data_IF_065451039612
#
_entry.id   IF_065451039612
#
_cell.length_a   1.000
_cell.length_b   1.000
_cell.length_c   1.000
_cell.angle_alpha   90.00
_cell.angle_beta   90.00
_cell.angle_gamma   90.00
#
_symmetry.space_group_name_H-M   'P 1'
#
loop_
_entity.id
_entity.type
_entity.pdbx_description
1 polymer ?
#
# COMPACT_ATOMS: atom_id res chain seq x y z
N UNK A 1 -8.10 45.80 0.32
CA UNK A 1 -7.26 45.20 1.27
C UNK A 1 -8.24 43.27 1.57
N UNK A 2 -8.27 42.05 0.49
CA UNK A 2 -8.45 41.38 0.68
C UNK A 2 -7.88 40.04 1.11
N UNK A 3 -6.76 40.05 2.24
CA UNK A 3 -5.61 39.46 2.96
C UNK A 3 -6.63 37.71 3.65
N UNK A 4 -7.82 38.12 3.90
CA UNK A 4 -8.24 37.87 5.13
C UNK A 4 -8.87 36.38 3.66
N UNK A 5 -9.55 36.74 2.96
CA UNK A 5 -10.61 35.82 2.02
C UNK A 5 -9.50 34.71 1.00
N UNK A 6 -8.37 35.23 1.07
CA UNK A 6 -7.16 34.23 0.34
C UNK A 6 -6.56 33.04 1.35
N UNK A 7 -6.25 33.34 2.89
CA UNK A 7 -5.75 32.84 3.67
C UNK A 7 -6.77 31.42 4.07
N UNK A 8 -8.09 32.26 4.47
CA UNK A 8 -9.31 31.19 4.40
C UNK A 8 -9.00 29.95 3.53
N UNK A 9 -9.28 30.46 2.59
CA UNK A 9 -9.34 29.68 1.29
C UNK A 9 -8.08 29.10 1.41
N UNK A 10 -6.67 29.28 1.54
CA UNK A 10 -5.77 28.22 1.75
C UNK A 10 -5.95 27.02 2.79
N UNK A 11 -5.99 27.46 4.13
CA UNK A 11 -6.91 26.62 4.87
C UNK A 11 -7.67 25.59 5.07
N UNK A 12 -8.43 25.79 4.06
CA UNK A 12 -9.63 24.86 3.49
C UNK A 12 -9.10 23.96 2.54
N UNK A 13 -8.53 24.33 1.95
CA UNK A 13 -7.88 23.32 1.03
C UNK A 13 -7.17 23.04 1.41
N UNK A 14 -6.39 23.03 2.60
CA UNK A 14 -4.61 21.88 3.18
C UNK A 14 -5.64 20.91 4.12
N UNK A 15 -7.18 21.22 4.95
CA UNK A 15 -7.83 20.46 5.58
C UNK A 15 -8.72 19.71 4.86
N UNK A 16 -9.05 20.37 3.35
CA UNK A 16 -9.63 18.94 2.59
C UNK A 16 -8.50 18.13 2.25
N UNK A 17 -7.33 18.54 1.84
CA UNK A 17 -6.14 17.83 1.09
C UNK A 17 -5.65 16.62 2.35
N UNK A 18 -5.71 16.95 3.41
CA UNK A 18 -5.34 15.95 4.23
C UNK A 18 -6.43 14.80 4.51
N UNK A 19 -7.29 15.33 4.55
CA UNK A 19 -8.81 14.27 4.46
C UNK A 19 -9.01 13.38 3.31
N UNK A 20 -8.67 14.43 1.86
CA UNK A 20 -8.65 13.23 0.95
C UNK A 20 -7.67 12.33 0.88
N UNK A 21 -6.31 12.88 1.35
CA UNK A 21 -5.32 11.96 0.94
C UNK A 21 -5.37 10.64 1.98
N UNK A 22 -5.64 10.93 3.50
CA UNK A 22 -5.93 10.06 3.92
C UNK A 22 -7.05 8.94 3.87
N UNK A 23 -8.40 9.80 3.63
CA UNK A 23 -9.34 8.33 3.41
C UNK A 23 -9.30 7.52 2.09
N UNK A 24 -8.34 8.32 1.11
CA UNK A 24 -7.89 7.65 -0.30
C UNK A 24 -7.44 6.72 -0.06
N UNK A 25 -5.86 6.67 0.83
CA UNK A 25 -5.85 5.78 1.63
C UNK A 25 -5.77 4.58 2.30
N UNK A 26 -6.89 4.61 3.18
CA UNK A 26 -7.87 4.09 3.35
C UNK A 26 -9.05 3.10 2.71
N UNK A 27 -9.07 3.83 1.54
CA UNK A 27 -10.11 2.97 0.94
C UNK A 27 -9.21 2.59 -0.25
N UNK A 28 -7.97 2.38 -0.27
CA UNK A 28 -7.07 1.67 -1.63
C UNK A 28 -6.71 0.44 -0.80
N UNK A 29 -5.85 0.72 1.24
CA UNK A 29 -5.81 -0.23 1.90
C UNK A 29 -7.11 -1.37 1.95
N UNK A 30 -7.95 -0.72 2.11
CA UNK A 30 -9.13 -1.70 2.37
C UNK A 30 -9.75 -2.49 0.26
N UNK A 31 -9.36 -1.57 -0.23
CA UNK A 31 -9.86 -2.23 -1.60
C UNK A 31 -8.66 -3.95 -2.06
N UNK A 32 -7.62 -2.95 -1.16
CA UNK A 32 -6.50 -4.09 -1.97
C UNK A 32 -6.26 -5.41 -0.88
N UNK A 33 -6.62 -4.55 0.52
CA UNK A 33 -6.40 -6.28 1.01
C UNK A 33 -7.70 -6.67 0.74
N UNK A 34 -9.05 -6.33 0.64
CA UNK A 34 -10.13 -7.62 0.00
C UNK A 34 -9.94 -8.48 -1.17
N UNK A 35 -9.06 -7.62 -1.98
CA UNK A 35 -8.77 -8.16 -3.22
C UNK A 35 -7.47 -9.55 -2.79
N UNK A 36 -6.79 -9.45 -2.41
CA UNK A 36 -5.72 -10.60 -1.75
C UNK A 36 -6.22 -11.62 -1.47
N UNK A 37 -7.55 -11.82 -1.06
CA UNK A 37 -8.35 -13.46 -0.87
C UNK A 37 -8.78 -14.11 -1.94
N UNK A 38 -8.62 -13.05 -2.96
CA UNK A 38 -8.99 -13.77 -4.67
C UNK A 38 -7.71 -14.94 -4.63
N UNK A 39 -7.67 -15.68 -5.54
CA UNK A 39 -6.46 -16.37 -6.29
C UNK A 39 -6.51 -15.54 -7.56
N UNK A 40 -6.34 -14.88 -8.50
CA UNK A 40 -6.48 -13.76 -9.19
C UNK A 40 -4.77 -12.74 -8.35
N UNK A 41 -5.12 -12.60 -7.41
CA UNK A 41 -4.29 -11.71 -6.19
C UNK A 41 -3.40 -12.37 -5.55
N UNK A 42 -3.30 -13.54 -5.54
CA UNK A 42 -2.36 -14.51 -5.17
C UNK A 42 -1.40 -14.93 -5.73
N UNK A 43 -2.03 -15.20 -7.00
CA UNK A 43 -0.82 -15.60 -8.00
C UNK A 43 0.03 -14.22 -8.98
N UNK A 44 -0.95 -12.80 -8.51
CA UNK A 44 -0.52 -11.67 -9.13
C UNK A 44 0.64 -11.47 -7.99
N UNK A 45 0.59 -11.15 -6.68
CA UNK A 45 2.02 -10.72 -6.04
C UNK A 45 3.07 -12.26 -5.97
N UNK A 46 2.87 -13.40 -6.25
CA UNK A 46 3.45 -14.99 -6.22
C UNK A 46 5.02 -13.89 -7.05
N UNK A 47 5.32 -13.64 -8.02
CA UNK A 47 6.55 -13.36 -8.49
C UNK A 47 7.30 -12.27 -7.34
N UNK A 48 6.68 -11.62 -6.83
CA UNK A 48 7.28 -10.34 -5.98
C UNK A 48 7.51 -11.15 -4.53
N UNK A 49 6.36 -12.16 -3.86
CA UNK A 49 6.94 -12.26 -2.97
C UNK A 49 8.36 -13.57 -2.74
N UNK A 50 8.21 -14.30 -3.85
CA UNK A 50 9.42 -15.64 -4.11
C UNK A 50 10.22 -14.52 -4.12
N UNK A 51 10.72 -13.93 -4.93
CA UNK A 51 11.90 -13.49 -5.29
C UNK A 51 12.85 -12.35 -4.20
N UNK A 52 11.81 -12.16 -3.29
CA UNK A 52 12.00 -10.99 -1.83
C UNK A 52 12.44 -12.08 -0.53
N UNK A 53 13.82 -11.65 -0.11
CA UNK A 53 14.63 -12.32 0.80
C UNK A 53 13.55 -11.77 2.06
N UNK A 54 12.82 -10.85 2.48
CA UNK A 54 12.09 -10.54 3.20
C UNK A 54 10.60 -11.54 3.03
N UNK A 55 10.19 -12.06 2.30
CA UNK A 55 8.87 -12.43 2.27
C UNK A 55 8.80 -14.08 1.85
N UNK A 56 9.98 -14.26 0.81
CA UNK A 56 10.10 -15.76 0.38
C UNK A 56 10.19 -17.01 1.41
N UNK A 57 10.48 -16.28 2.67
CA UNK A 57 10.69 -17.39 3.88
C UNK A 57 9.12 -17.80 4.05
N UNK A 58 8.51 -16.73 3.99
CA UNK A 58 7.09 -16.59 4.63
C UNK A 58 5.89 -17.33 3.69
N UNK A 59 6.56 -17.17 2.25
CA UNK A 59 5.54 -18.16 1.30
C UNK A 59 6.14 -19.68 1.51
N UNK A 60 7.23 -19.95 1.61
CA UNK A 60 7.83 -21.36 1.71
C UNK A 60 6.89 -22.02 3.41
N UNK A 61 7.20 -21.31 4.32
CA UNK A 61 5.80 -21.51 5.69
C UNK A 61 4.57 -22.47 5.50
N UNK A 62 4.05 -20.57 5.27
CA UNK A 62 3.03 -20.50 5.24
C UNK A 62 1.92 -20.86 3.53
N UNK A 63 2.61 -21.39 2.10
CA UNK A 63 2.07 -21.63 1.27
C UNK A 63 1.10 -19.92 0.64
N UNK A 64 1.20 -19.58 -0.45
CA UNK A 64 0.91 -18.83 -1.30
C UNK A 64 -0.04 -18.15 -1.19
N UNK A 65 -1.71 -18.91 -0.50
CA UNK A 65 -3.06 -18.34 -0.64
C UNK A 65 -2.97 -18.02 0.98
N UNK A 66 -2.31 -18.77 2.08
CA UNK A 66 -1.92 -18.27 3.14
C UNK A 66 -1.65 -16.95 3.41
N UNK A 67 -0.20 -16.82 2.72
CA UNK A 67 0.16 -15.65 2.83
C UNK A 67 -0.46 -14.37 2.12
N UNK A 68 -0.54 -14.68 0.81
CA UNK A 68 -2.02 -13.59 0.73
C UNK A 68 -2.79 -13.03 1.42
N UNK A 69 -3.72 -14.25 1.99
CA UNK A 69 -4.99 -13.35 2.82
C UNK A 69 -4.50 -12.87 4.14
N UNK A 70 -3.12 -13.23 4.73
CA UNK A 70 -2.62 -12.45 6.01
C UNK A 70 -2.08 -11.05 5.65
N UNK A 71 -1.73 -10.80 4.29
CA UNK A 71 -1.26 -9.50 3.20
C UNK A 71 -2.62 -9.05 3.73
N UNK A 72 -3.27 -9.42 3.35
CA UNK A 72 -4.72 -8.65 2.79
C UNK A 72 -5.52 -8.51 4.45
N UNK A 73 -5.89 -9.82 5.25
CA UNK A 73 -5.86 -8.67 6.64
C UNK A 73 -5.02 -8.02 7.39
N UNK A 74 -4.16 -8.22 7.02
CA UNK A 74 -3.00 -6.27 7.76
C UNK A 74 -3.08 -5.50 6.99
N UNK A 75 -3.40 -5.50 5.33
CA UNK A 75 -4.10 -4.26 5.02
C UNK A 75 -4.80 -3.46 5.59
N UNK A 76 -6.54 -4.63 5.64
CA UNK A 76 -7.38 -4.15 6.40
C UNK A 76 -7.77 -3.44 7.54
N UNK A 77 -6.72 -4.15 8.20
CA UNK A 77 -6.52 -4.13 9.91
C UNK A 77 -6.27 -2.48 9.49
N UNK A 78 -5.01 -2.38 9.08
CA UNK A 78 -4.25 -1.08 8.76
C UNK A 78 -5.11 0.09 8.24
N UNK A 79 -5.58 -0.49 7.42
CA UNK A 79 -6.92 0.94 6.97
C UNK A 79 -7.58 1.15 7.53
N UNK A 80 -8.26 0.23 8.55
CA UNK A 80 -9.33 0.74 9.57
C UNK A 80 -8.64 1.71 10.98
N UNK A 81 -7.60 1.09 11.52
CA UNK A 81 -6.88 1.73 12.24
C UNK A 81 -6.60 3.17 11.98
N UNK A 82 -6.09 3.71 10.10
CA UNK A 82 -6.10 4.81 9.80
C UNK A 82 -7.20 5.76 9.82
N UNK A 83 -8.12 5.06 9.67
CA UNK A 83 -9.62 5.80 9.17
C UNK A 83 -10.24 6.25 10.63
N UNK A 84 -9.90 5.50 11.95
CA UNK A 84 -10.04 5.92 13.48
C UNK A 84 -9.48 7.66 13.60
N UNK A 85 -8.98 8.16 12.61
CA UNK A 85 -8.47 9.60 13.41
C UNK A 85 -9.03 10.73 14.07
N UNK A 86 -10.54 10.44 13.43
CA UNK A 86 -11.25 11.84 14.16
C UNK A 86 -11.84 11.59 15.62
N UNK A 87 -11.61 10.05 16.47
CA UNK A 87 -12.05 10.11 17.35
C UNK A 87 -10.92 8.91 17.54
N UNK A 88 -9.35 8.45 17.45
CA UNK A 88 -8.69 7.72 18.55
C UNK A 88 -7.64 8.07 17.66
N UNK A 89 -6.93 9.37 17.74
CA UNK A 89 -5.45 9.78 17.08
C UNK A 89 -4.29 8.68 17.41
N UNK A 90 -4.30 7.99 18.23
CA UNK A 90 -3.30 7.25 18.49
C UNK A 90 -3.21 5.88 18.21
N UNK A 91 -4.66 5.65 17.94
CA UNK A 91 -4.57 4.55 17.03
C UNK A 91 -4.79 4.72 15.59
N UNK A 92 -4.47 5.69 15.19
CA UNK A 92 -4.31 5.95 13.56
C UNK A 92 -3.34 6.22 13.53
N UNK A 93 -2.38 6.62 14.29
CA UNK A 93 -0.85 6.72 14.24
C UNK A 93 -0.01 5.53 14.29
N UNK A 94 -0.27 4.54 14.95
CA UNK A 94 0.06 3.05 14.90
C UNK A 94 -0.35 2.62 13.61
N UNK A 95 -1.34 2.91 13.14
CA UNK A 95 -1.69 1.92 11.72
C UNK A 95 -0.93 2.55 10.59
N UNK A 96 -0.66 4.11 10.74
CA UNK A 96 0.21 4.77 10.11
C UNK A 96 1.68 4.42 9.82
N UNK A 97 2.12 3.96 11.04
CA UNK A 97 3.66 3.44 11.26
C UNK A 97 3.02 1.67 10.64
N UNK A 98 2.53 1.05 11.10
CA UNK A 98 2.37 -0.58 10.48
C UNK A 98 2.75 -0.23 9.07
N UNK A 99 1.65 1.00 8.07
CA UNK A 99 1.28 1.27 6.80
C UNK A 99 2.82 1.44 6.39
N UNK A 100 3.81 2.35 7.03
CA UNK A 100 5.16 2.88 6.58
C UNK A 100 5.55 1.79 6.33
N UNK A 101 5.69 0.48 7.01
CA UNK A 101 6.48 -0.40 7.32
C UNK A 101 6.43 -1.29 6.12
N UNK A 102 4.88 -1.91 5.82
CA UNK A 102 4.53 -2.56 4.78
C UNK A 102 4.81 -2.16 3.30
N UNK A 103 4.55 -1.10 3.32
CA UNK A 103 4.76 -0.19 2.09
C UNK A 103 6.67 0.05 1.73
N UNK A 104 7.55 0.39 2.77
CA UNK A 104 8.09 -0.21 2.62
C UNK A 104 8.85 -1.63 2.22
N UNK A 105 8.25 -2.72 2.86
CA UNK A 105 8.45 -4.11 2.42
C UNK A 105 8.02 -4.08 0.30
N UNK A 106 7.04 -3.23 0.46
CA UNK A 106 6.79 -3.65 -1.11
C UNK A 106 7.35 -3.14 -1.49
N UNK A 107 7.84 -1.62 -1.79
CA UNK A 107 9.45 -1.03 -2.36
C UNK A 107 10.04 -2.05 -2.27
N UNK A 108 10.68 -2.79 -1.53
CA UNK A 108 12.00 -3.84 -1.74
C UNK A 108 11.42 -4.66 -2.75
N UNK A 109 10.31 -5.16 -3.44
CA UNK A 109 9.96 -5.79 -4.53
C UNK A 109 10.41 -5.29 -6.09
N UNK A 110 10.73 -3.57 -6.34
CA UNK A 110 11.08 -3.19 -7.20
C UNK A 110 12.75 -3.85 -7.30
N UNK A 111 13.63 -3.69 -5.97
CA UNK A 111 14.73 -4.35 -6.42
C UNK A 111 15.16 -5.48 -6.34
N UNK A 112 14.07 -5.96 -5.76
CA UNK A 112 14.37 -8.10 -5.86
C UNK A 112 13.99 -8.43 -6.69
N UNK A 113 12.64 -7.91 -7.59
CA UNK A 113 11.79 -8.88 -8.16
C UNK A 113 12.72 -8.68 -10.03
N UNK A 114 13.02 -9.49 -10.42
CA UNK A 114 13.79 -9.86 -11.84
C UNK A 114 12.12 -9.67 -12.91
N UNK A 115 12.81 -8.93 -13.87
CA UNK A 115 12.18 -8.09 -14.99
C UNK A 115 11.19 -7.16 -14.26
N UNK A 116 10.76 -6.25 -13.41
CA UNK A 116 10.53 -5.16 -12.82
C UNK A 116 10.66 -4.17 -14.15
N UNK A 117 11.88 -4.00 -14.44
CA UNK A 117 12.30 -3.34 -15.67
C UNK A 117 11.95 -3.86 -17.62
N UNK A 118 11.51 -2.77 -17.92
CA UNK A 118 11.37 -2.81 -19.59
C UNK A 118 12.33 -3.42 -19.99
N UNK A 119 12.78 -4.67 -20.31
CA UNK A 119 14.44 -5.17 -21.57
C UNK A 119 14.47 -3.78 -22.51
N UNK A 120 15.63 -3.94 -22.31
CA UNK A 120 16.28 -2.82 -23.68
C UNK A 120 15.91 -0.84 -23.34
N UNK A 121 15.15 -0.65 -22.05
CA UNK A 121 14.79 0.82 -21.15
C UNK A 121 15.32 0.86 -20.51
N UNK A 122 15.18 -0.44 -19.11
CA UNK A 122 15.52 -0.10 -17.77
C UNK A 122 14.92 1.13 -16.84
N UNK A 123 15.22 1.39 -16.01
CA UNK A 123 14.56 2.50 -15.27
C UNK A 123 14.78 3.76 -15.96
N UNK A 124 13.52 4.36 -16.06
CA UNK A 124 12.27 4.40 -15.11
C UNK A 124 10.81 3.55 -16.10
N UNK A 125 11.16 3.07 -17.21
CA UNK A 125 10.32 2.20 -17.70
C UNK A 125 9.65 0.64 -16.76
N UNK A 126 8.67 0.67 -16.36
CA UNK A 126 8.31 -0.53 -15.45
C UNK A 126 7.59 -1.68 -16.54
N UNK A 127 8.45 -2.69 -16.26
CA UNK A 127 7.33 -4.01 -17.49
C UNK A 127 5.63 -4.42 -16.86
N UNK A 128 5.33 -4.83 -17.96
CA UNK A 128 3.82 -5.12 -17.94
C UNK A 128 3.97 -6.64 -17.46
N UNK A 129 4.57 -7.32 -16.87
CA UNK A 129 5.30 -8.69 -16.11
C UNK A 129 6.40 -8.23 -15.37
N UNK A 130 6.27 -8.74 -14.20
CA UNK A 130 5.07 -9.85 -13.72
C UNK A 130 4.43 -9.72 -12.53
N UNK A 131 3.86 -7.98 -12.87
CA UNK A 131 2.83 -7.32 -12.60
C UNK A 131 2.07 -6.02 -13.43
N UNK A 132 0.93 -6.16 -13.52
CA UNK A 132 -0.23 -5.86 -14.13
C UNK A 132 -0.41 -4.34 -14.41
N UNK A 133 1.00 -3.51 -14.49
CA UNK A 133 0.58 -2.27 -14.22
C UNK A 133 0.49 -1.40 -15.56
#
# INVERSE_FOLDING_TARGET
MDRGGSMERGRSLENLGEKVLRYGLVAVLLWVGALKFTEYEAMGIKPLVENSPLTAWALQALGLKTLSALIGTVEIVLGLMIATRSFAPKVSAYGSMGAIVMFLITLTFVLTTPGVWQPGYGFPFPSPMPGQF
#
